data_IF_467436409205
#
_entry.id   IF_467436409205
#
_cell.length_a   1.000
_cell.length_b   1.000
_cell.length_c   1.000
_cell.angle_alpha   90.00
_cell.angle_beta   90.00
_cell.angle_gamma   90.00
#
_symmetry.space_group_name_H-M   'P 1'
#
loop_
_entity.id
_entity.type
_entity.pdbx_description
1 polymer ?
#
# COMPACT_ATOMS: atom_id res chain seq x y z
N UNK A 1 -7.23 22.53 -18.95
CA UNK A 1 -8.25 22.33 -17.95
C UNK A 1 -7.41 22.04 -16.17
N UNK A 2 -7.65 22.73 -15.92
CA UNK A 2 -7.19 23.62 -14.04
C UNK A 2 -8.50 21.88 -13.50
N UNK A 3 -7.96 21.15 -12.44
CA UNK A 3 -8.48 20.66 -11.99
C UNK A 3 -8.26 21.07 -10.35
N UNK A 4 -9.32 21.06 -9.62
CA UNK A 4 -9.38 21.59 -8.26
C UNK A 4 -9.83 20.49 -7.52
N UNK A 5 -9.60 20.31 -6.11
CA UNK A 5 -9.85 19.26 -4.75
C UNK A 5 -10.13 20.74 -3.87
N UNK A 6 -10.73 20.25 -3.00
CA UNK A 6 -11.37 21.12 -2.04
C UNK A 6 -10.95 22.68 -2.47
N UNK A 7 -10.95 23.32 -3.16
CA UNK A 7 -10.15 24.76 -3.68
C UNK A 7 -8.65 24.65 -3.89
N UNK A 8 -8.03 23.50 -3.51
CA UNK A 8 -6.74 23.71 -4.48
C UNK A 8 -6.36 23.49 -5.60
N UNK A 9 -5.87 23.58 -6.28
CA UNK A 9 -5.44 23.75 -7.52
C UNK A 9 -4.77 22.35 -7.92
N UNK A 10 -4.79 21.83 -8.16
CA UNK A 10 -3.59 20.54 -8.53
C UNK A 10 -2.41 20.78 -9.68
N UNK A 11 -2.77 21.53 -10.51
CA UNK A 11 -1.49 21.60 -10.91
C UNK A 11 -0.41 22.57 -10.43
N UNK A 12 -0.92 23.17 -9.59
CA UNK A 12 0.25 23.90 -8.09
C UNK A 12 0.78 22.91 -7.17
N UNK A 13 0.27 21.85 -7.34
CA UNK A 13 0.89 20.87 -6.53
C UNK A 13 1.83 20.43 -6.94
N UNK A 14 3.42 20.64 -5.31
CA UNK A 14 4.83 20.16 -6.19
C UNK A 14 4.80 18.21 -5.09
N UNK A 15 3.91 18.55 -4.44
CA UNK A 15 4.07 17.16 -3.86
C UNK A 15 2.94 17.03 -2.47
N UNK A 16 2.44 15.92 -2.13
CA UNK A 16 1.64 15.13 -0.93
C UNK A 16 2.49 14.21 -0.15
N UNK A 17 2.84 14.72 1.03
CA UNK A 17 3.19 14.14 2.08
C UNK A 17 2.48 13.01 2.80
N UNK A 18 3.33 11.76 3.29
CA UNK A 18 2.07 10.99 4.28
C UNK A 18 1.66 11.86 5.87
N UNK A 19 0.99 10.91 5.95
CA UNK A 19 -0.20 10.86 7.25
C UNK A 19 0.85 10.90 8.49
N UNK A 20 0.31 12.49 8.99
CA UNK A 20 1.14 12.35 10.60
C UNK A 20 0.27 12.05 11.62
N UNK A 21 0.73 11.89 12.86
CA UNK A 21 -0.08 11.79 14.02
C UNK A 21 0.54 11.78 15.16
N UNK A 22 0.20 11.54 16.35
CA UNK A 22 0.79 10.87 17.46
C UNK A 22 0.05 9.71 18.26
N UNK A 23 0.88 8.67 17.83
CA UNK A 23 -0.27 6.91 19.18
C UNK A 23 -0.38 8.22 20.68
N UNK A 24 -1.87 7.80 20.33
CA UNK A 24 -1.94 8.53 21.99
C UNK A 24 -2.24 10.02 22.41
N UNK A 25 -2.80 10.99 21.55
CA UNK A 25 -3.22 11.95 21.87
C UNK A 25 -4.06 11.76 21.05
N UNK A 26 -5.74 12.62 21.09
CA UNK A 26 -7.06 13.14 21.20
C UNK A 26 -6.97 13.25 20.00
N UNK A 27 -6.03 13.99 19.05
CA UNK A 27 -5.27 14.41 17.60
C UNK A 27 -5.82 14.13 16.63
N UNK A 28 -6.53 14.40 15.66
CA UNK A 28 -6.90 14.84 14.36
C UNK A 28 -5.44 13.98 13.54
N UNK A 29 -5.60 13.35 12.82
CA UNK A 29 -4.18 13.02 11.72
C UNK A 29 -4.59 14.10 10.88
N UNK A 30 -3.09 14.28 10.12
CA UNK A 30 -3.16 14.84 9.56
C UNK A 30 -2.17 14.85 8.12
N UNK A 31 -2.23 15.63 6.83
CA UNK A 31 -1.49 15.52 5.84
C UNK A 31 -0.87 16.66 5.63
N UNK A 32 0.13 16.96 4.77
CA UNK A 32 0.61 18.10 4.13
C UNK A 32 0.32 18.04 2.33
N UNK A 33 0.77 19.65 1.87
CA UNK A 33 0.26 19.63 0.72
C UNK A 33 1.30 20.54 0.42
N UNK A 34 2.43 20.58 -0.37
CA UNK A 34 3.62 21.30 -0.62
C UNK A 34 3.18 21.32 -1.92
N UNK A 35 2.60 23.20 -2.06
CA UNK A 35 2.67 23.67 -2.97
C UNK A 35 3.67 24.03 -3.91
N UNK A 36 3.64 24.41 -5.24
CA UNK A 36 5.12 25.30 -5.89
C UNK A 36 5.74 26.31 -5.91
N UNK A 37 4.81 27.39 -5.35
CA UNK A 37 4.96 28.47 -4.54
C UNK A 37 5.88 28.50 -3.44
N UNK A 38 5.82 27.18 -2.94
CA UNK A 38 6.90 26.44 -1.37
C UNK A 38 5.66 26.82 -0.49
N UNK A 39 4.39 27.51 -0.77
CA UNK A 39 3.27 27.25 0.39
C UNK A 39 3.31 25.81 0.67
N UNK A 40 2.94 25.34 2.48
CA UNK A 40 2.04 24.18 2.67
C UNK A 40 0.95 23.96 2.66
N UNK A 41 0.61 23.84 2.66
CA UNK A 41 -1.05 23.44 3.56
C UNK A 41 -1.38 22.31 4.38
N UNK A 42 -2.13 22.31 5.23
CA UNK A 42 -2.08 20.87 6.40
C UNK A 42 -3.10 20.93 6.98
N UNK A 43 -3.72 19.48 6.31
CA UNK A 43 -5.41 19.67 6.66
C UNK A 43 -5.53 18.43 7.68
N UNK A 44 -6.36 18.72 8.42
CA UNK A 44 -6.72 18.07 9.53
C UNK A 44 -7.98 17.21 9.39
N UNK A 45 -8.43 15.53 9.89
CA UNK A 45 -9.20 14.93 9.63
C UNK A 45 -8.98 14.10 10.98
N UNK A 46 -9.92 13.62 11.18
CA UNK A 46 -10.50 11.87 11.81
C UNK A 46 -9.51 10.85 10.94
N UNK A 47 -8.96 10.24 12.25
CA UNK A 47 -8.23 9.22 11.47
C UNK A 47 -8.40 8.79 10.07
N UNK A 48 -9.59 7.66 9.58
CA UNK A 48 -9.84 6.78 8.42
C UNK A 48 -10.37 7.89 7.42
N UNK A 49 -10.77 9.21 7.84
CA UNK A 49 -11.11 9.98 6.76
C UNK A 49 -10.09 10.66 5.84
N UNK A 50 -8.39 10.98 7.25
CA UNK A 50 -7.17 11.45 6.42
C UNK A 50 -6.98 10.45 5.42
N UNK A 51 -6.73 9.32 5.73
CA UNK A 51 -6.48 8.47 4.75
C UNK A 51 -7.14 8.55 3.32
N UNK A 52 -8.28 8.58 3.67
CA UNK A 52 -8.78 8.81 2.44
C UNK A 52 -9.35 10.00 1.40
N UNK A 53 -9.25 10.80 2.40
CA UNK A 53 -8.45 12.33 1.56
C UNK A 53 -7.62 12.36 0.93
N UNK A 54 -6.46 11.30 1.48
CA UNK A 54 -5.28 11.95 1.39
C UNK A 54 -4.85 10.81 -0.02
N UNK A 55 -5.77 9.70 -0.21
CA UNK A 55 -5.31 8.69 -1.62
C UNK A 55 -6.54 9.14 -2.63
N UNK A 56 -7.63 9.98 -2.19
CA UNK A 56 -8.48 10.60 -3.30
C UNK A 56 -7.71 11.66 -3.84
N UNK A 57 -6.92 12.66 -3.12
CA UNK A 57 -5.75 13.67 -3.35
C UNK A 57 -4.69 12.67 -4.28
N UNK A 58 -4.37 12.42 -3.93
CA UNK A 58 -3.15 11.60 -4.56
C UNK A 58 -3.13 10.67 -5.99
N UNK A 59 -4.53 10.54 -6.13
CA UNK A 59 -4.86 9.83 -7.27
C UNK A 59 -5.54 10.52 -8.11
N UNK A 60 -5.83 11.95 -7.98
CA UNK A 60 -6.02 12.95 -9.09
C UNK A 60 -5.11 13.39 -9.65
N UNK A 61 -3.88 13.87 -8.47
CA UNK A 61 -2.68 14.08 -8.86
C UNK A 61 -2.00 13.27 -9.90
N UNK A 62 -2.14 12.07 -9.09
CA UNK A 62 -1.00 10.81 -9.98
C UNK A 62 -2.06 11.09 -11.59
N UNK A 63 -3.39 11.27 -11.90
CA UNK A 63 -3.88 11.27 -13.07
C UNK A 63 -3.57 12.58 -13.91
N UNK A 64 -3.53 13.91 -13.30
CA UNK A 64 -3.24 14.74 -13.73
C UNK A 64 -1.55 15.38 -14.39
N UNK A 65 -0.82 14.17 -13.06
CA UNK A 65 0.52 14.42 -14.03
C UNK A 65 1.04 13.22 -14.93
N UNK A 66 0.05 12.11 -15.15
CA UNK A 66 0.24 11.08 -16.28
C UNK A 66 1.48 10.12 -15.12
N UNK A 67 1.14 9.97 -13.93
CA UNK A 67 1.95 8.73 -13.23
C UNK A 67 1.43 7.51 -13.49
N UNK A 68 2.09 6.89 -14.21
CA UNK A 68 1.94 5.33 -14.25
C UNK A 68 1.66 4.77 -12.78
N UNK A 69 0.82 3.65 -12.79
CA UNK A 69 0.83 2.85 -11.75
C UNK A 69 2.39 2.33 -11.79
N UNK A 70 2.89 1.88 -10.25
CA UNK A 70 3.96 1.59 -10.12
C UNK A 70 4.00 0.91 -8.73
N UNK A 71 4.81 -0.07 -8.42
CA UNK A 71 4.52 -0.42 -6.91
C UNK A 71 6.09 -0.97 -6.15
N UNK A 72 6.82 -0.18 -5.22
CA UNK A 72 7.75 -0.65 -5.03
C UNK A 72 8.02 -1.66 -3.94
N UNK A 73 9.38 -2.52 -3.98
CA UNK A 73 9.30 -3.69 -3.28
C UNK A 73 9.83 -3.14 -2.08
N UNK A 74 9.50 -3.50 -0.96
CA UNK A 74 10.03 -3.19 0.75
C UNK A 74 10.18 -4.70 1.60
N UNK A 75 9.48 -5.73 1.94
CA UNK A 75 8.98 -6.59 2.30
C UNK A 75 8.84 -7.99 2.23
N UNK A 76 9.79 -9.04 2.01
CA UNK A 76 8.73 -10.71 1.85
C UNK A 76 7.93 -10.42 2.79
N UNK A 77 6.45 -11.59 2.29
CA UNK A 77 5.69 -11.73 3.16
C UNK A 77 5.34 -13.29 2.94
N UNK A 78 5.48 -13.88 4.60
CA UNK A 78 5.94 -15.55 4.36
C UNK A 78 4.12 -15.53 5.32
N UNK A 79 3.89 -16.90 4.84
CA UNK A 79 3.08 -17.65 5.77
C UNK A 79 3.05 -19.09 6.69
N UNK A 80 2.76 -18.81 7.52
CA UNK A 80 2.56 -20.55 8.35
C UNK A 80 1.75 -21.23 8.26
N UNK A 81 2.46 -22.43 7.64
CA UNK A 81 1.21 -23.97 7.47
C UNK A 81 1.80 -25.03 8.38
N UNK A 82 1.52 -25.65 9.38
CA UNK A 82 1.76 -26.67 10.07
C UNK A 82 2.52 -26.02 10.82
N UNK A 83 3.08 -24.79 10.91
CA UNK A 83 4.56 -24.84 11.55
C UNK A 83 5.59 -24.24 11.06
N UNK A 84 5.79 -24.39 9.55
CA UNK A 84 6.52 -24.27 8.54
C UNK A 84 6.07 -22.88 8.19
N UNK A 85 7.28 -21.96 7.86
CA UNK A 85 7.27 -20.73 7.32
C UNK A 85 7.82 -20.56 5.86
N UNK A 86 7.02 -20.38 5.32
CA UNK A 86 6.86 -20.33 3.51
C UNK A 86 6.61 -18.85 2.85
N UNK A 87 7.78 -18.26 1.83
CA UNK A 87 7.36 -16.96 1.29
C UNK A 87 6.41 -17.25 0.64
N UNK A 88 5.83 -16.26 0.56
CA UNK A 88 3.85 -15.90 -0.07
C UNK A 88 4.13 -15.27 -0.93
N UNK A 89 4.77 -14.03 -1.13
CA UNK A 89 4.89 -12.51 -1.36
C UNK A 89 5.44 -11.31 -1.04
N UNK A 90 5.09 -10.35 -1.46
CA UNK A 90 5.80 -9.18 -0.92
C UNK A 90 5.10 -7.94 -0.07
N UNK A 91 5.19 -6.93 0.42
CA UNK A 91 4.67 -5.93 1.19
C UNK A 91 5.32 -4.58 -0.03
N UNK A 92 4.45 -4.57 -0.52
CA UNK A 92 4.92 -2.91 -2.14
C UNK A 92 4.53 -1.93 -1.17
N UNK A 93 4.67 -0.53 -1.69
CA UNK A 93 4.17 0.61 -1.64
C UNK A 93 3.41 0.88 -3.30
N UNK A 94 2.51 0.67 -3.05
CA UNK A 94 1.60 1.40 -4.60
C UNK A 94 2.12 2.88 -5.05
N UNK A 95 1.68 3.39 -6.24
CA UNK A 95 1.68 5.11 -6.33
C UNK A 95 1.00 5.80 -5.43
N UNK A 96 -0.06 5.31 -4.96
CA UNK A 96 -0.46 6.30 -3.98
C UNK A 96 0.19 6.82 -2.61
N UNK A 97 1.28 6.05 -2.20
CA UNK A 97 1.89 5.81 -1.36
C UNK A 97 1.43 5.35 -0.25
N UNK A 98 0.55 4.12 -0.38
CA UNK A 98 0.09 3.12 0.62
C UNK A 98 0.95 1.33 0.38
N UNK A 99 0.66 1.28 1.67
CA UNK A 99 1.31 -0.38 1.57
C UNK A 99 0.07 -1.04 1.30
N UNK A 100 0.53 -2.53 0.62
CA UNK A 100 -0.42 -3.56 -0.04
C UNK A 100 0.23 -4.34 -0.03
N UNK A 101 -0.23 -5.92 0.28
CA UNK A 101 0.51 -6.65 -0.36
C UNK A 101 -0.11 -7.72 -1.31
N UNK A 102 1.21 -7.88 -2.16
CA UNK A 102 1.53 -9.03 -3.32
C UNK A 102 1.64 -10.23 -3.17
N UNK A 103 1.17 -11.56 -3.72
CA UNK A 103 1.70 -12.46 -3.98
C UNK A 103 2.58 -12.64 -5.00
N UNK A 104 3.39 -13.31 -4.35
CA UNK A 104 4.45 -14.30 -5.94
C UNK A 104 3.26 -14.58 -7.73
N UNK A 105 2.39 -14.68 -7.37
CA UNK A 105 2.29 -14.42 -8.38
C UNK A 105 1.69 -13.37 -8.98
N UNK A 106 1.09 -12.68 -8.53
CA UNK A 106 1.26 -11.06 -8.66
C UNK A 106 2.44 -10.32 -8.97
N UNK A 107 3.54 -10.28 -8.47
CA UNK A 107 4.49 -10.08 -8.68
C UNK A 107 5.27 -10.59 -10.13
N UNK A 108 4.90 -11.76 -10.49
CA UNK A 108 5.63 -12.19 -11.44
C UNK A 108 4.67 -11.54 -12.22
N UNK A 109 3.48 -10.97 -12.39
CA UNK A 109 2.39 -9.91 -13.59
C UNK A 109 2.81 -9.21 -13.45
N UNK A 110 3.03 -8.07 -12.19
CA UNK A 110 3.21 -6.76 -12.61
C UNK A 110 4.89 -6.96 -12.80
N UNK A 111 6.11 -7.33 -12.46
CA UNK A 111 7.36 -7.49 -13.06
C UNK A 111 7.44 -7.49 -14.78
N UNK A 112 6.34 -8.77 -15.28
CA UNK A 112 6.18 -8.68 -16.95
C UNK A 112 5.59 -7.41 -17.36
N UNK A 113 4.40 -6.63 -16.58
CA UNK A 113 3.96 -5.16 -16.91
C UNK A 113 5.48 -4.28 -16.71
N UNK A 114 6.35 -4.08 -16.27
CA UNK A 114 7.16 -3.09 -16.18
C UNK A 114 6.62 -2.56 -15.24
N UNK A 115 5.83 -2.86 -14.23
CA UNK A 115 5.20 -1.91 -12.60
C UNK A 115 6.23 -2.06 -11.70
N UNK A 116 6.70 -3.15 -11.46
CA UNK A 116 7.64 -3.21 -10.43
C UNK A 116 9.13 -2.43 -10.42
N UNK A 117 9.21 -1.72 -8.97
CA UNK A 117 10.49 -1.18 -8.50
C UNK A 117 10.77 -1.63 -7.59
N UNK A 118 12.75 -1.94 -7.64
CA UNK A 118 13.17 -1.87 -6.51
C UNK A 118 14.41 -1.68 -6.42
N UNK A 119 14.55 -1.11 -5.13
CA UNK A 119 15.51 -0.06 -5.19
C UNK A 119 16.46 -0.42 -4.18
N UNK A 120 16.85 -2.26 -4.22
CA UNK A 120 18.29 -2.47 -3.43
C UNK A 120 17.48 -2.90 -1.97
N UNK A 121 16.88 -2.35 -0.95
CA UNK A 121 17.03 -2.44 -0.12
C UNK A 121 15.70 -2.91 0.52
N UNK A 122 15.83 -3.49 1.37
CA UNK A 122 14.44 -3.80 2.42
C UNK A 122 14.51 -3.61 4.01
N UNK A 123 13.31 -3.34 4.56
CA UNK A 123 12.95 -3.35 5.75
C UNK A 123 13.39 -4.63 6.28
N UNK A 124 14.64 -4.40 7.65
CA UNK A 124 14.68 -5.96 8.76
C UNK A 124 13.08 -6.57 9.16
N UNK A 125 12.25 -6.49 8.56
CA UNK A 125 10.54 -6.76 9.04
C UNK A 125 10.34 -8.32 8.88
N UNK A 126 9.48 -9.13 9.70
CA UNK A 126 9.40 -10.04 9.03
C UNK A 126 7.75 -10.40 9.25
N UNK A 127 7.06 -10.13 8.29
CA UNK A 127 5.68 -10.20 8.47
C UNK A 127 4.97 -11.28 7.76
N UNK A 128 4.09 -11.98 8.84
CA UNK A 128 3.30 -13.12 8.87
C UNK A 128 1.96 -12.94 8.81
N UNK A 129 1.14 -12.86 7.73
CA UNK A 129 -0.26 -12.18 7.60
C UNK A 129 -1.39 -13.36 7.62
N UNK A 130 -0.76 -14.76 7.80
CA UNK A 130 -1.87 -15.86 7.33
C UNK A 130 -0.94 -17.11 8.13
N UNK A 131 -2.01 -17.94 9.12
CA UNK A 131 -1.41 -19.09 9.77
C UNK A 131 -2.89 -20.37 9.51
N UNK A 132 -2.20 -21.48 8.73
CA UNK A 132 -2.86 -22.65 8.37
C UNK A 132 -2.26 -23.91 9.26
N UNK A 133 -3.30 -24.27 9.90
CA UNK A 133 -3.10 -25.49 10.91
C UNK A 133 -3.92 -26.39 10.18
N UNK A 134 -3.36 -28.17 10.04
CA UNK A 134 -4.65 -28.39 9.40
C UNK A 134 -5.49 -28.62 8.38
N UNK A 135 -5.26 -27.36 7.44
CA UNK A 135 -6.04 -26.96 6.54
C UNK A 135 -6.78 -25.93 6.74
N UNK A 136 -6.99 -25.90 8.01
CA UNK A 136 -7.98 -24.78 9.22
C UNK A 136 -7.11 -23.27 8.79
N UNK A 137 -7.41 -22.21 8.82
CA UNK A 137 -7.22 -21.27 8.74
C UNK A 137 -7.33 -20.52 10.55
N UNK A 138 -5.97 -20.61 10.98
CA UNK A 138 -6.00 -19.99 12.54
C UNK A 138 -5.70 -18.67 12.63
N UNK A 139 -4.94 -17.75 11.82
CA UNK A 139 -4.96 -16.65 11.67
C UNK A 139 -4.90 -15.88 10.34
N UNK A 140 -5.52 -14.72 9.74
CA UNK A 140 -5.70 -14.20 8.78
C UNK A 140 -6.75 -14.32 8.45
N UNK A 141 -7.15 -13.59 6.98
CA UNK A 141 -8.35 -13.49 6.43
C UNK A 141 -7.98 -14.42 4.93
N UNK A 142 -8.17 -15.70 4.54
CA UNK A 142 -8.24 -15.65 3.01
C UNK A 142 -8.97 -14.96 2.06
N UNK A 143 -8.37 -13.85 1.03
CA UNK A 143 -8.76 -13.28 -0.22
C UNK A 143 -8.60 -14.13 -1.42
N UNK A 144 -9.24 -13.71 -2.34
CA UNK A 144 -9.43 -14.55 -3.74
C UNK A 144 -8.01 -14.81 -4.00
N UNK A 145 -7.28 -13.25 -4.16
CA UNK A 145 -5.97 -13.61 -4.58
C UNK A 145 -5.07 -14.48 -3.88
N UNK A 146 -5.11 -14.54 -2.46
CA UNK A 146 -4.24 -15.50 -1.69
C UNK A 146 -5.00 -17.00 -1.91
N UNK A 147 -6.10 -17.20 -1.80
CA UNK A 147 -6.35 -18.76 -2.54
C UNK A 147 -5.80 -19.01 -3.84
N UNK A 148 -5.80 -18.27 -4.98
CA UNK A 148 -5.16 -18.33 -5.95
C UNK A 148 -3.71 -18.43 -5.93
N UNK A 149 -2.86 -18.08 -5.02
CA UNK A 149 -1.32 -18.23 -4.61
C UNK A 149 -1.62 -19.68 -3.43
N UNK A 150 -2.19 -20.07 -2.84
CA UNK A 150 -2.27 -21.16 -2.10
C UNK A 150 -2.56 -22.29 -3.04
N UNK A 151 -3.36 -22.28 -3.96
CA UNK A 151 -3.70 -23.51 -5.10
C UNK A 151 -2.68 -23.50 -5.71
N UNK A 152 -2.18 -22.43 -6.05
CA UNK A 152 -0.67 -22.73 -7.15
C UNK A 152 0.53 -23.57 -6.38
N UNK A 153 0.27 -23.28 -4.97
CA UNK A 153 1.25 -23.83 -4.40
C UNK A 153 0.86 -25.64 -3.51
N UNK A 154 -0.71 -25.48 -3.85
CA UNK A 154 -0.72 -27.08 -3.22
C UNK A 154 -0.79 -27.06 -2.08
N UNK A 155 -1.11 -25.75 -1.33
CA UNK A 155 -1.91 -25.59 0.14
C UNK A 155 -3.71 -25.66 -0.16
N UNK A 156 -3.75 -26.50 0.56
CA UNK A 156 -5.44 -27.06 0.60
C UNK A 156 -5.64 -26.42 2.14
N UNK A 157 -7.19 -25.44 2.00
CA UNK A 157 -7.68 -25.09 2.90
C UNK A 157 -9.11 -25.13 2.91
N UNK A 158 -9.52 -26.07 4.13
CA UNK A 158 -10.72 -26.21 4.18
C UNK A 158 -12.19 -25.49 4.76
#
# INVERSE_FOLDING_TARGET
>A
MRKYWRGICIGDIKAISGIGGRFGEETYTYFNIRMKDKKVITLYFEDVNAYKHRRELKSLFNEYHKIPESYLLENNIHIRVNGEIILFGCRVEDNLDDYVYKTLIELDELKSEGKIRDEGWRHMLFICPLEIENGKVIRGTITDQWQRQLDHMGIKVL
#
